data_IF_430803678446
#
_entry.id   IF_430803678446
#
_cell.length_a   1.000
_cell.length_b   1.000
_cell.length_c   1.000
_cell.angle_alpha   90.00
_cell.angle_beta   90.00
_cell.angle_gamma   90.00
#
_symmetry.space_group_name_H-M   'P 1'
#
loop_
_entity.id
_entity.type
_entity.pdbx_description
1 polymer ?
#
# COMPACT_ATOMS: atom_id res chain seq x y z
N UNK A 1 12.06 1.36 14.94
CA UNK A 1 11.38 0.78 14.12
C UNK A 1 11.27 -0.59 13.55
N UNK A 2 10.56 -1.16 13.86
CA UNK A 2 10.67 -2.95 13.30
C UNK A 2 10.45 -3.30 12.14
N UNK A 3 11.37 -2.88 11.22
CA UNK A 3 11.24 -3.47 10.04
C UNK A 3 10.72 -4.46 9.21
N UNK A 4 11.14 -5.65 9.93
CA UNK A 4 10.73 -6.89 9.80
C UNK A 4 9.01 -6.75 9.80
N UNK A 5 8.52 -6.03 11.21
CA UNK A 5 7.07 -6.06 11.13
C UNK A 5 6.56 -5.85 10.22
N UNK A 6 6.74 -4.30 9.71
CA UNK A 6 6.07 -3.67 9.07
C UNK A 6 6.25 -4.33 7.15
N UNK A 7 7.69 -5.00 6.82
CA UNK A 7 7.70 -6.36 5.94
C UNK A 7 6.73 -7.07 5.57
N UNK A 8 6.13 -8.28 7.35
CA UNK A 8 5.16 -8.79 7.20
C UNK A 8 4.14 -8.32 6.69
N UNK A 9 4.00 -7.43 7.62
CA UNK A 9 1.97 -6.49 7.07
C UNK A 9 2.57 -6.33 5.84
N UNK A 10 3.18 -5.93 4.73
CA UNK A 10 3.70 -5.34 3.56
C UNK A 10 3.06 -7.14 2.72
N UNK A 11 3.71 -7.67 3.08
CA UNK A 11 3.41 -8.57 2.14
C UNK A 11 2.19 -9.44 2.57
N UNK A 12 1.68 -9.54 3.89
CA UNK A 12 0.35 -10.13 4.11
C UNK A 12 -0.48 -9.18 3.67
N UNK A 13 -0.55 -7.77 3.33
CA UNK A 13 -1.56 -7.23 2.74
C UNK A 13 -1.53 -7.47 1.35
N UNK A 14 -0.22 -7.51 0.69
CA UNK A 14 -0.49 -8.26 -0.82
C UNK A 14 -1.03 -9.18 -1.43
N UNK A 15 -0.70 -10.24 -0.04
CA UNK A 15 -1.67 -11.78 0.12
C UNK A 15 -2.98 -11.21 -0.09
N UNK A 16 -3.00 -10.55 1.00
CA UNK A 16 -5.01 -10.67 1.17
C UNK A 16 -5.38 -9.81 0.06
N UNK A 17 -4.82 -8.99 -0.70
CA UNK A 17 -5.31 -7.82 -1.87
C UNK A 17 -5.32 -8.98 -3.11
N UNK A 18 -4.16 -9.71 -3.41
CA UNK A 18 -4.25 -10.67 -4.10
C UNK A 18 -5.62 -11.89 -4.14
N UNK A 19 -5.37 -12.33 -2.68
CA UNK A 19 -7.14 -13.10 -2.46
C UNK A 19 -8.25 -12.34 -2.58
N UNK A 20 -8.42 -11.34 -2.25
CA UNK A 20 -9.49 -10.79 -1.95
C UNK A 20 -10.21 -10.25 -3.98
N UNK A 21 -8.69 -9.54 -4.81
CA UNK A 21 -8.86 -9.52 -5.96
C UNK A 21 -9.05 -10.29 -7.03
N UNK A 22 -8.71 -11.38 -6.95
CA UNK A 22 -8.69 -12.79 -7.63
C UNK A 22 -9.74 -14.01 -6.98
N UNK A 23 -10.40 -13.46 -5.88
CA UNK A 23 -11.65 -14.51 -5.56
C UNK A 23 -13.39 -14.33 -6.23
N UNK A 24 -13.95 -15.40 -6.30
CA UNK A 24 -15.22 -15.31 -6.59
C UNK A 24 -15.68 -13.80 -6.43
N UNK A 25 -16.77 -13.51 -6.76
CA UNK A 25 -17.51 -11.69 -6.23
C UNK A 25 -18.45 -12.37 -4.72
N UNK A 26 -18.77 -14.12 -4.73
CA UNK A 26 -19.80 -14.10 -3.18
C UNK A 26 -18.74 -13.89 -2.54
N UNK A 27 -17.35 -14.49 -2.74
CA UNK A 27 -16.45 -14.66 -1.27
C UNK A 27 -15.68 -13.40 -1.21
N UNK A 28 -15.87 -12.65 -1.83
CA UNK A 28 -15.47 -11.09 -1.64
C UNK A 28 -15.85 -10.41 -0.46
N UNK A 29 -15.32 -9.88 0.72
CA UNK A 29 -15.95 -9.29 1.45
C UNK A 29 -16.00 -7.56 1.15
N UNK A 30 -17.17 -7.18 1.01
CA UNK A 30 -17.45 -5.91 1.00
C UNK A 30 -17.84 -4.52 2.54
N UNK A 31 -16.63 -4.17 2.22
CA UNK A 31 -16.99 -3.17 3.93
C UNK A 31 -17.50 -1.62 3.35
N UNK A 32 -17.11 -1.07 2.42
CA UNK A 32 -17.23 -0.06 1.49
C UNK A 32 -17.61 -0.35 0.12
N UNK A 33 -17.21 1.01 -0.65
CA UNK A 33 -17.40 1.04 -1.98
C UNK A 33 -15.95 0.32 -2.54
N UNK A 34 -16.28 0.00 -4.59
CA UNK A 34 -15.16 -0.90 -4.48
C UNK A 34 -13.99 -0.22 -4.85
N UNK A 35 -14.04 1.26 -4.93
CA UNK A 35 -12.80 1.93 -5.55
C UNK A 35 -12.46 2.42 -4.62
N UNK A 36 -12.92 2.63 -2.88
CA UNK A 36 -12.44 3.19 -1.76
C UNK A 36 -11.61 1.90 -1.09
N UNK A 37 -12.51 0.84 -1.18
CA UNK A 37 -11.52 -0.54 -0.82
C UNK A 37 -9.97 -0.40 -1.36
N UNK A 38 -10.28 -0.44 -3.02
CA UNK A 38 -9.31 -0.30 -3.52
C UNK A 38 -7.73 0.55 -2.99
N UNK A 39 -8.28 1.88 -3.29
CA UNK A 39 -7.38 2.69 -2.35
C UNK A 39 -7.02 2.55 -1.18
N UNK A 40 -8.15 1.89 0.09
CA UNK A 40 -7.41 2.18 0.96
C UNK A 40 -6.72 0.81 1.37
N UNK A 41 -6.67 -0.12 0.77
CA UNK A 41 -5.51 -1.37 0.72
C UNK A 41 -4.63 -1.24 0.60
N UNK A 42 -4.64 -0.12 -0.84
CA UNK A 42 -3.32 0.01 -1.46
C UNK A 42 -2.69 1.10 -0.64
N UNK A 43 -3.30 1.64 -0.40
CA UNK A 43 -2.14 3.13 0.54
C UNK A 43 -1.82 2.10 1.83
N UNK A 44 -2.57 1.40 2.80
CA UNK A 44 -1.94 0.39 3.41
C UNK A 44 -1.08 -0.17 2.78
N UNK A 45 -0.87 -1.37 2.12
CA UNK A 45 0.12 -1.85 1.60
C UNK A 45 1.27 -0.87 1.26
N UNK A 46 1.26 0.43 0.23
CA UNK A 46 2.26 1.07 0.17
C UNK A 46 3.24 1.92 1.79
N UNK A 47 2.39 1.94 2.58
CA UNK A 47 2.66 2.33 3.88
C UNK A 47 3.32 1.51 4.43
N UNK A 48 3.13 0.16 4.71
CA UNK A 48 3.89 -0.78 5.16
C UNK A 48 5.10 -0.88 4.71
N UNK A 49 5.28 -1.53 2.85
CA UNK A 49 6.39 -1.25 2.59
C UNK A 49 7.28 -0.28 2.66
N UNK A 50 6.74 1.30 2.73
CA UNK A 50 7.48 2.01 2.39
C UNK A 50 8.14 2.12 4.16
N UNK A 51 7.73 2.17 5.11
CA UNK A 51 8.18 1.69 6.50
C UNK A 51 8.97 0.30 6.72
N UNK A 52 9.42 -0.64 5.53
CA UNK A 52 9.66 -1.88 5.74
C UNK A 52 11.19 -1.51 5.01
N UNK A 53 11.18 -0.81 3.64
CA UNK A 53 12.22 -0.56 3.04
C UNK A 53 12.40 0.99 2.62
N UNK A 54 12.59 1.66 3.97
CA UNK A 54 12.72 2.98 3.56
C UNK A 54 13.74 3.34 2.77
N UNK A 55 14.91 2.30 2.53
CA UNK A 55 15.98 2.91 2.15
C UNK A 55 15.73 2.61 0.39
N UNK A 56 14.55 2.39 -0.58
CA UNK A 56 14.40 1.72 -1.52
C UNK A 56 12.55 1.78 -1.72
N UNK A 57 12.94 3.24 -2.03
CA UNK A 57 11.37 4.22 -2.46
C UNK A 57 11.02 3.69 -3.74
N UNK A 58 12.08 3.32 -5.00
CA UNK A 58 11.81 3.25 -6.61
C UNK A 58 11.16 1.47 -6.34
N UNK A 59 11.77 0.51 -5.23
CA UNK A 59 11.48 -0.92 -5.29
C UNK A 59 9.70 -1.16 -4.69
N UNK A 60 9.55 -0.24 -4.11
CA UNK A 60 8.46 0.33 -3.31
C UNK A 60 7.09 0.68 -4.52
N UNK A 61 7.66 2.00 -5.04
CA UNK A 61 6.91 2.04 -6.01
C UNK A 61 6.33 0.78 -7.21
N UNK A 62 7.28 0.51 -7.70
CA UNK A 62 7.33 -0.85 -8.23
C UNK A 62 6.47 -1.68 -8.32
N UNK A 63 6.51 -2.40 -6.59
CA UNK A 63 5.78 -3.16 -5.74
C UNK A 63 4.20 -2.96 -5.82
N UNK A 64 4.10 -1.45 -5.72
CA UNK A 64 2.77 -1.26 -5.34
C UNK A 64 2.20 -0.67 -7.15
N UNK A 65 2.77 -0.26 -7.72
CA UNK A 65 1.79 0.10 -9.13
C UNK A 65 2.33 -1.10 -10.14
N UNK A 66 3.51 -2.07 -10.17
CA UNK A 66 2.99 -3.58 -10.90
C UNK A 66 2.52 -4.32 -10.10
N UNK A 67 2.02 -4.20 -9.01
CA UNK A 67 0.65 -5.69 -8.84
C UNK A 67 -0.42 -5.13 -8.76
N UNK A 68 -0.79 -3.62 -8.94
CA UNK A 68 -2.22 -2.95 -9.10
C UNK A 68 -2.07 -3.51 -10.50
N UNK A 69 -1.51 -2.99 -11.49
CA UNK A 69 -1.59 -3.76 -13.25
C UNK A 69 -1.66 -5.23 -13.02
N UNK A 70 -0.82 -5.85 -12.38
CA UNK A 70 -0.68 -7.18 -12.65
C UNK A 70 -1.94 -8.07 -11.99
N UNK A 71 -2.34 -7.36 -11.23
CA UNK A 71 -3.67 -7.69 -10.75
C UNK A 71 -4.91 -7.60 -11.52
N UNK A 72 -4.98 -6.70 -12.07
CA UNK A 72 -5.65 -6.00 -13.00
C UNK A 72 -5.76 -6.69 -14.32
N UNK A 73 -4.27 -7.24 -14.82
CA UNK A 73 -4.45 -8.26 -15.90
C UNK A 73 -4.59 -9.27 -15.57
N UNK A 74 -4.49 -9.58 -14.39
CA UNK A 74 -4.84 -11.17 -14.05
C UNK A 74 -6.80 -11.56 -14.04
N UNK A 75 -7.41 -10.14 -13.82
CA UNK A 75 -8.70 -10.23 -13.95
C UNK A 75 -9.44 -10.46 -15.02
N UNK A 76 -8.61 -9.78 -16.10
CA UNK A 76 -9.14 -10.90 -17.42
C UNK A 76 -9.46 -12.08 -17.75
N UNK A 77 -8.43 -12.69 -17.03
CA UNK A 77 -8.53 -14.11 -17.08
C UNK A 77 -9.49 -14.81 -16.00
N UNK A 78 -10.18 -14.01 -14.90
CA UNK A 78 -11.34 -14.67 -14.47
C UNK A 78 -12.30 -14.24 -14.85
N UNK A 79 -13.45 -15.33 -14.99
CA UNK A 79 -14.58 -15.70 -15.57
C UNK A 79 -15.48 -14.52 -15.55
N UNK A 80 -15.86 -14.13 -14.19
CA UNK A 80 -16.46 -13.44 -12.96
C UNK A 80 -16.60 -11.80 -13.17
N UNK A 81 -14.95 -11.50 -13.52
CA UNK A 81 -14.53 -10.01 -13.47
C UNK A 81 -14.07 -10.06 -14.40
N UNK A 82 -14.01 -8.30 -14.61
CA UNK A 82 -13.15 -7.68 -15.97
C UNK A 82 -11.92 -6.32 -15.00
N UNK A 83 -11.27 -6.61 -15.55
CA UNK A 83 -9.79 -5.74 -15.50
C UNK A 83 -10.32 -4.42 -15.90
N UNK A 84 -9.59 -3.57 -15.25
CA UNK A 84 -10.27 -1.95 -15.50
C UNK A 84 -8.75 -1.09 -15.59
N UNK A 85 -8.66 -0.58 -16.26
CA UNK A 85 -7.67 1.22 -16.28
C UNK A 85 -7.59 1.53 -15.20
N UNK A 86 -9.05 2.18 -14.85
CA UNK A 86 -9.31 2.97 -13.78
C UNK A 86 -9.29 2.29 -12.55
N UNK A 87 -9.53 0.80 -12.49
CA UNK A 87 -9.34 0.26 -11.21
C UNK A 87 -7.70 0.23 -10.91
N UNK A 88 -6.53 -0.87 -11.57
CA UNK A 88 -5.45 0.01 -11.43
C UNK A 88 -5.05 1.09 -10.86
N UNK A 89 -5.31 2.61 -11.78
CA UNK A 89 -4.98 3.60 -11.52
C UNK A 89 -5.34 4.58 -10.05
N UNK A 90 -6.78 3.65 -9.57
CA UNK A 90 -7.44 4.10 -8.14
C UNK A 90 -6.07 3.38 -6.96
N UNK A 91 -6.17 1.88 -7.33
CA UNK A 91 -4.82 0.89 -6.58
C UNK A 91 -3.36 1.65 -6.68
N UNK A 92 -3.03 2.73 -7.97
CA UNK A 92 -1.37 2.75 -8.17
C UNK A 92 -1.80 4.18 -6.80
N UNK A 93 -2.76 4.73 -7.20
CA UNK A 93 -2.78 5.98 -6.36
C UNK A 93 -2.97 6.01 -5.30
N UNK A 94 -3.95 4.96 -4.49
CA UNK A 94 -3.81 4.39 -2.98
C UNK A 94 -2.28 3.90 -2.76
N UNK A 95 -1.53 3.35 -3.40
CA UNK A 95 -0.41 2.95 -2.98
C UNK A 95 0.36 3.90 -2.80
N UNK A 96 0.58 4.85 -3.52
CA UNK A 96 1.62 6.28 -4.11
C UNK A 96 1.38 7.24 -2.84
N UNK A 97 -0.10 7.49 -2.58
CA UNK A 97 -0.43 7.98 -1.39
C UNK A 97 0.15 7.70 0.49
N UNK A 98 -0.18 5.70 0.51
CA UNK A 98 0.29 5.09 1.16
C UNK A 98 1.92 5.56 1.69
N UNK A 99 2.58 5.37 0.48
CA UNK A 99 4.24 5.75 0.66
C UNK A 99 4.45 7.08 0.94
N UNK A 100 3.79 8.30 0.47
CA UNK A 100 4.07 9.67 0.71
C UNK A 100 3.71 9.68 1.83
N UNK A 101 2.18 9.43 2.83
CA UNK A 101 2.14 9.18 3.85
C UNK A 101 3.20 8.60 5.08
N UNK A 102 3.94 7.90 4.78
CA UNK A 102 5.06 6.84 5.77
C UNK A 102 6.14 7.91 5.77
N UNK A 103 6.30 8.24 4.23
CA UNK A 103 7.75 9.64 4.01
C UNK A 103 7.08 10.72 4.95
N UNK A 104 6.79 10.99 4.75
CA UNK A 104 5.80 12.53 5.27
C UNK A 104 5.94 11.94 7.24
N UNK A 105 5.61 11.22 7.26
CA UNK A 105 5.48 10.48 9.19
C UNK A 105 6.92 10.37 9.58
N UNK A 106 7.61 9.78 8.69
CA UNK A 106 9.39 9.57 9.03
C UNK A 106 10.11 11.04 9.29
N UNK A 107 9.99 11.85 8.23
CA UNK A 107 10.01 13.08 8.29
C UNK A 107 9.95 13.83 9.07
N UNK A 108 8.17 14.22 9.54
CA UNK A 108 8.20 14.77 11.12
C UNK A 108 8.50 13.97 11.96
N UNK A 109 8.52 12.94 12.23
CA UNK A 109 9.13 12.38 13.38
C UNK A 109 10.92 12.82 13.69
N UNK A 110 11.48 12.83 12.49
CA UNK A 110 12.85 13.12 12.69
C UNK A 110 12.47 14.56 13.24
N UNK A 111 12.10 15.33 12.49
CA UNK A 111 12.18 16.73 12.02
C UNK A 111 11.46 17.49 14.47
N UNK A 112 10.73 16.52 14.90
CA UNK A 112 9.91 16.84 16.28
C UNK A 112 11.81 16.56 17.01
N UNK A 113 11.99 15.05 16.62
CA UNK A 113 13.16 14.75 17.69
C UNK A 113 14.23 15.72 17.67
N UNK A 114 14.56 16.08 16.79
CA UNK A 114 15.73 17.49 16.55
C UNK A 114 15.34 18.52 17.44
N UNK A 115 13.77 19.43 17.12
CA UNK A 115 13.51 20.07 18.30
C UNK A 115 13.89 19.82 19.68
N UNK A 116 12.96 18.97 19.84
CA UNK A 116 13.67 18.49 21.56
C UNK A 116 14.54 18.29 21.96
N UNK A 117 16.15 17.56 21.13
CA UNK A 117 16.82 17.53 21.73
C UNK A 117 17.82 18.83 21.59
N UNK A 118 17.41 20.01 20.81
CA UNK A 118 17.85 21.59 20.51
C UNK A 118 17.12 22.07 21.92
N UNK A 119 16.10 21.64 22.41
CA UNK A 119 14.94 22.34 23.72
C UNK A 119 15.30 21.90 24.88
N UNK A 120 16.18 21.35 24.90
CA UNK A 120 16.86 20.28 26.61
C UNK A 120 17.90 21.62 27.19
N UNK A 121 17.68 21.67 28.12
CA UNK A 121 18.90 22.44 29.06
C UNK A 121 19.97 21.47 29.20
N UNK A 122 21.53 22.27 29.25
CA UNK A 122 22.39 21.77 29.32
C UNK A 122 22.50 21.53 30.82
#
# INVERSE_FOLDING_TARGET
>A
MNQRLFLAAGWAALAFIAYATLSPLDDRPVIAGPQFEHFAAFALMGFAFALGYPKHTLLVLALAIGSAFTLEALQLLTPDRHGRVVDALVKSAGGICGIGVAHLGVFLSAHINRAQVSSKPE
#
